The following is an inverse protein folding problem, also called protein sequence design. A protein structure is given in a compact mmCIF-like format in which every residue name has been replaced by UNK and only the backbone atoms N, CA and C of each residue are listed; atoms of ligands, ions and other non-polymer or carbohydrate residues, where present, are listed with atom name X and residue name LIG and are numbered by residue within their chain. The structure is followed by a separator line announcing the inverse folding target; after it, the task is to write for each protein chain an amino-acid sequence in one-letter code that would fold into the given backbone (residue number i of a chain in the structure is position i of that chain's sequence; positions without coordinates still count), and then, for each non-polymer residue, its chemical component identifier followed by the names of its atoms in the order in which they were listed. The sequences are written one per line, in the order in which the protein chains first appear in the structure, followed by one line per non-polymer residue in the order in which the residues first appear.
data_IF_055341103005
#
_entry.id   IF_055341103005
#
_cell.length_a   1.000
_cell.length_b   1.000
_cell.length_c   1.000
_cell.angle_alpha   90.00
_cell.angle_beta   90.00
_cell.angle_gamma   90.00
#
_symmetry.space_group_name_H-M   'P 1'
#
loop_
_entity.id
_entity.type
_entity.pdbx_description
1 polymer ?
#
# COMPACT_ATOMS: atom_id res chain seq x y z
N UNK A 1 10.91 -0.62 25.98
CA UNK A 1 10.37 -0.96 25.01
C UNK A 1 9.15 0.41 25.06
N UNK A 2 9.31 1.70 24.23
CA UNK A 2 8.38 2.78 24.16
C UNK A 2 9.46 3.94 23.74
N UNK A 3 10.44 4.36 23.21
CA UNK A 3 11.17 5.30 22.97
C UNK A 3 10.33 6.03 21.51
N UNK A 4 10.57 7.18 21.72
CA UNK A 4 9.63 7.98 20.83
C UNK A 4 9.90 8.13 19.15
N UNK A 5 11.78 7.80 19.70
CA UNK A 5 12.72 8.23 18.50
C UNK A 5 12.64 6.81 17.26
N UNK A 6 12.68 5.01 18.42
CA UNK A 6 12.57 4.28 17.57
C UNK A 6 10.83 4.02 16.61
N UNK A 7 10.19 4.43 17.61
CA UNK A 7 8.92 5.00 16.48
C UNK A 7 8.83 5.79 15.56
N UNK A 8 9.66 6.54 15.61
CA UNK A 8 10.06 7.59 14.26
C UNK A 8 10.39 6.95 13.21
N UNK A 9 11.47 6.36 13.62
CA UNK A 9 12.45 5.66 12.51
C UNK A 9 12.27 4.71 11.86
N UNK A 10 10.79 3.57 12.69
CA UNK A 10 10.33 2.37 12.43
C UNK A 10 9.10 3.11 11.41
N UNK A 11 8.59 4.23 11.30
CA UNK A 11 7.20 4.63 10.22
C UNK A 11 7.52 4.65 9.03
N UNK A 12 7.28 3.80 8.61
CA UNK A 12 6.97 4.26 6.57
C UNK A 12 6.68 5.88 6.31
N UNK A 13 5.80 6.41 7.09
CA UNK A 13 5.18 7.71 6.97
C UNK A 13 5.64 8.99 7.21
N UNK A 14 6.84 8.44 8.24
CA UNK A 14 7.85 9.99 8.10
C UNK A 14 9.41 9.47 7.62
N UNK A 15 9.02 8.69 6.12
CA UNK A 15 10.32 8.52 5.79
C UNK A 15 9.82 8.83 4.02
N UNK A 16 8.61 9.22 3.74
CA UNK A 16 7.60 9.61 2.43
C UNK A 16 8.20 11.02 1.81
N UNK A 17 8.83 10.75 0.82
CA UNK A 17 9.32 11.90 -0.19
C UNK A 17 8.63 12.48 -1.17
N UNK A 18 9.04 13.38 -1.61
CA UNK A 18 8.60 13.68 -3.37
C UNK A 18 8.98 12.46 -4.80
N UNK A 19 10.28 12.34 -4.34
CA UNK A 19 10.90 11.06 -4.74
C UNK A 19 10.74 9.02 -4.40
N UNK A 20 9.59 9.27 -4.02
CA UNK A 20 9.43 7.96 -3.14
C UNK A 20 8.69 7.26 -4.93
N UNK A 21 8.97 6.26 -4.35
CA UNK A 21 7.95 5.36 -5.76
C UNK A 21 6.22 5.31 -5.59
N UNK A 22 5.51 4.72 -7.19
CA UNK A 22 3.87 4.82 -6.59
C UNK A 22 4.05 3.58 -5.69
N UNK A 23 2.56 3.29 -5.04
CA UNK A 23 2.63 2.50 -4.00
C UNK A 23 1.02 2.13 -4.09
N UNK A 24 0.97 0.35 -3.74
CA UNK A 24 -0.71 0.08 -4.18
C UNK A 24 -0.76 -0.18 -2.57
N UNK A 25 -1.94 0.10 -2.30
CA UNK A 25 -2.80 -0.15 -1.22
C UNK A 25 -3.42 -1.11 -1.24
N UNK A 26 -3.54 -2.93 -0.40
CA UNK A 26 -4.87 -3.61 -0.83
C UNK A 26 -5.03 -3.71 0.56
N UNK A 27 -6.15 -3.73 0.85
CA UNK A 27 -6.45 -4.04 2.51
C UNK A 27 -7.66 -5.32 2.86
N UNK A 28 -7.85 -5.25 3.87
CA UNK A 28 -9.08 -6.34 4.59
C UNK A 28 -9.86 -5.52 4.96
N UNK A 29 -11.19 -5.75 4.70
CA UNK A 29 -12.34 -5.02 5.34
C UNK A 29 -12.55 -4.93 7.00
N UNK A 30 -11.26 -5.30 7.54
CA UNK A 30 -11.07 -5.33 9.24
C UNK A 30 -10.00 -3.66 9.61
N UNK A 31 -11.13 -2.50 10.01
CA UNK A 31 -10.57 -1.02 10.28
C UNK A 31 -9.49 -1.07 10.58
N UNK A 32 -8.60 -2.26 11.59
CA UNK A 32 -7.47 -1.39 12.51
C UNK A 32 -6.29 -2.07 11.66
N UNK A 33 -6.49 -2.65 10.64
CA UNK A 33 -5.40 -2.80 9.32
C UNK A 33 -5.13 -2.02 8.78
N UNK A 34 -6.04 -0.81 8.59
CA UNK A 34 -5.69 0.81 7.79
C UNK A 34 -5.25 1.82 8.31
N UNK A 35 -4.60 1.82 9.41
CA UNK A 35 -3.97 2.61 10.70
C UNK A 35 -2.70 3.16 9.82
N UNK A 36 -2.99 4.27 9.61
CA UNK A 36 -1.67 5.26 8.73
C UNK A 36 -1.72 5.03 7.43
N UNK A 37 -2.46 4.28 6.61
CA UNK A 37 -2.41 4.16 5.61
C UNK A 37 -3.22 5.36 4.65
N UNK A 38 -4.19 5.94 5.20
CA UNK A 38 -5.07 6.97 5.06
C UNK A 38 -4.10 8.69 4.95
N UNK A 39 -3.36 8.74 6.14
CA UNK A 39 -2.33 10.06 6.09
C UNK A 39 -1.37 9.78 5.06
N UNK A 40 -0.85 8.27 4.80
CA UNK A 40 -0.02 8.53 3.85
C UNK A 40 -0.65 8.60 2.18
N UNK A 41 -1.30 8.46 2.00
CA UNK A 41 -2.23 8.74 0.58
C UNK A 41 -2.12 10.29 0.64
N UNK A 42 -2.67 10.93 1.85
CA UNK A 42 -3.07 12.20 1.69
C UNK A 42 -1.49 13.05 1.34
N UNK A 43 -0.33 12.27 2.65
CA UNK A 43 1.28 12.81 1.74
C UNK A 43 1.51 12.41 0.15
N UNK A 44 0.70 11.02 -0.30
CA UNK A 44 1.34 10.78 -1.43
C UNK A 44 0.68 11.45 -2.65
N UNK A 45 -0.44 12.38 -2.36
CA UNK A 45 -1.36 12.86 -2.94
C UNK A 45 -0.80 14.57 -3.03
N UNK A 46 -0.17 14.77 -1.70
CA UNK A 46 0.33 16.59 -1.29
C UNK A 46 2.07 16.22 -2.65
N UNK A 47 2.45 14.87 -2.79
CA UNK A 47 3.80 15.05 -3.57
C UNK A 47 3.47 14.68 -5.05
N UNK A 48 2.17 14.85 -5.21
CA UNK A 48 1.84 14.06 -6.65
C UNK A 48 2.32 12.44 -6.96
N UNK A 49 2.82 12.06 -5.98
CA UNK A 49 2.96 10.44 -6.57
C UNK A 49 1.68 9.52 -6.62
N UNK A 50 1.80 8.82 -7.56
CA UNK A 50 0.70 8.21 -8.10
C UNK A 50 0.41 6.67 -7.00
N UNK A 51 -0.82 7.12 -6.95
CA UNK A 51 -1.03 5.47 -5.61
C UNK A 51 -2.31 5.25 -5.86
N UNK A 52 -3.05 3.92 -5.90
CA UNK A 52 -4.11 2.90 -5.88
C UNK A 52 -4.36 2.27 -4.52
N UNK A 53 -6.24 1.97 -4.51
CA UNK A 53 -6.24 1.68 -3.15
C UNK A 53 -7.15 0.81 -3.56
N UNK A 54 -7.43 -0.69 -2.83
CA UNK A 54 -8.61 -2.03 -3.00
C UNK A 54 -8.39 -2.06 -1.71
N UNK A 55 -10.09 -2.53 -1.55
CA UNK A 55 -10.49 -3.31 -0.79
C UNK A 55 -11.34 -4.78 -0.66
N UNK A 56 -10.70 -5.82 -0.45
CA UNK A 56 -11.24 -6.71 0.46
C UNK A 56 -12.94 -7.04 0.61
N UNK A 57 -13.93 -7.06 0.39
CA UNK A 57 -14.83 -6.49 1.21
C UNK A 57 -15.09 -8.74 2.40
N UNK A 58 -15.36 -8.75 3.42
CA UNK A 58 -15.28 -9.50 4.28
C UNK A 58 -14.43 -10.35 4.11
N UNK A 59 -12.94 -10.05 4.42
CA UNK A 59 -11.83 -10.85 4.37
C UNK A 59 -11.21 -10.90 5.54
N UNK A 60 -10.29 -12.07 5.59
CA UNK A 60 -9.74 -11.94 6.99
C UNK A 60 -8.36 -11.00 6.46
N UNK A 61 -7.70 -10.52 7.89
CA UNK A 61 -6.20 -10.15 7.73
C UNK A 61 -5.27 -10.72 6.57
N UNK A 62 -4.88 -11.70 6.29
CA UNK A 62 -4.19 -12.42 5.70
C UNK A 62 -4.93 -13.13 4.51
N UNK A 63 -5.86 -12.30 4.04
CA UNK A 63 -6.33 -12.89 2.50
C UNK A 63 -5.68 -13.18 1.67
N UNK A 64 -4.46 -12.85 1.37
CA UNK A 64 -3.31 -12.60 -0.03
C UNK A 64 -3.09 -14.07 -0.23
N UNK A 65 -3.25 -15.07 1.23
CA UNK A 65 -3.18 -16.88 1.29
C UNK A 65 -4.04 -17.67 0.72
N UNK A 66 -5.47 -17.17 0.38
CA UNK A 66 -6.72 -18.05 0.27
C UNK A 66 -7.54 -17.55 -0.44
N UNK A 67 -8.69 -18.50 -1.29
CA UNK A 67 -9.35 -18.18 -2.32
C UNK A 67 -10.42 -17.68 -1.31
N UNK A 68 -11.38 -16.92 -2.01
CA UNK A 68 -11.28 -16.31 -3.14
C UNK A 68 -10.59 -15.14 -3.81
N UNK A 69 -9.99 -14.58 -2.55
CA UNK A 69 -9.03 -12.88 -2.74
C UNK A 69 -8.02 -13.16 -3.13
N UNK A 70 -7.16 -14.60 -3.27
CA UNK A 70 -5.53 -14.62 -4.22
C UNK A 70 -5.34 -13.98 -4.85
N UNK A 71 -6.60 -14.14 -6.13
CA UNK A 71 -6.21 -14.63 -7.66
C UNK A 71 -6.75 -12.69 -7.88
N UNK A 72 -7.72 -12.37 -7.02
CA UNK A 72 -8.09 -10.70 -7.37
C UNK A 72 -6.68 -9.61 -7.08
N UNK A 73 -6.12 -10.32 -5.93
CA UNK A 73 -5.04 -9.56 -5.46
C UNK A 73 -3.63 -9.48 -5.96
N UNK A 74 -3.64 -10.83 -6.75
CA UNK A 74 -2.59 -10.97 -7.71
C UNK A 74 -2.72 -10.10 -8.94
N UNK A 75 -3.63 -10.02 -9.55
CA UNK A 75 -4.43 -8.91 -10.64
C UNK A 75 -4.43 -7.53 -10.43
N UNK A 76 -4.89 -7.22 -9.24
CA UNK A 76 -4.35 -5.70 -8.40
C UNK A 76 -3.02 -5.37 -8.84
N UNK A 77 -1.91 -6.53 -8.03
CA UNK A 77 -0.42 -6.54 -8.34
C UNK A 77 0.22 -6.14 -9.46
N UNK A 78 -0.22 -6.72 -10.02
CA UNK A 78 0.46 -6.78 -11.68
C UNK A 78 -0.15 -5.76 -12.88
N UNK A 79 -1.38 -5.27 -12.36
CA UNK A 79 -1.42 -4.45 -13.19
C UNK A 79 -1.45 -2.99 -12.60
N UNK A 80 -1.01 -2.86 -11.62
CA UNK A 80 -0.42 -1.93 -10.83
C UNK A 80 1.50 -1.93 -11.17
N UNK A 81 1.82 -3.04 -11.33
CA UNK A 81 3.13 -2.99 -11.56
C UNK A 81 3.21 -2.70 -13.31
N UNK A 82 2.52 -3.21 -13.97
CA UNK A 82 2.40 -2.96 -15.37
C UNK A 82 2.12 -1.49 -15.84
N UNK A 83 1.29 -0.73 -14.82
CA UNK A 83 0.84 0.88 -15.39
C UNK A 83 2.34 1.76 -14.57
N UNK A 84 2.94 1.27 -14.21
CA UNK A 84 4.20 2.20 -13.04
C UNK A 84 5.52 1.37 -13.36
N UNK A 85 5.71 0.44 -13.98
CA UNK A 85 6.86 -0.05 -14.53
C UNK A 85 7.17 0.49 -15.94
N UNK A 86 7.68 1.25 -16.59
CA UNK A 86 7.96 1.50 -17.71
C UNK A 86 8.71 0.10 -18.18
N UNK A 87 8.27 -0.89 -19.40
CA UNK A 87 8.90 -1.99 -19.63
C UNK A 87 9.89 -1.67 -20.99
N UNK A 88 11.30 -1.40 -20.39
CA UNK A 88 12.10 -1.36 -21.48
C UNK A 88 12.60 -2.37 -21.84
N UNK A 89 11.72 -2.51 -23.11
CA UNK A 89 12.31 -3.48 -23.99
C UNK A 89 13.99 -2.83 -25.09
N UNK A 90 14.95 -3.35 -24.63
CA UNK A 90 16.19 -3.01 -25.26
C UNK A 90 16.14 -4.19 -26.49
#
# INVERSE_FOLDING_TARGET
MDDPESRQEASALTHINPHSAPMLFINSSIPRFGAGRDDMIKKMEEYGIKHQAFQHENCMHTFWLFHPWFNQTVEWMDAFLKENLKTQYY
#
